data_IF_586188415362
#
_entry.id   IF_586188415362
#
_cell.length_a   1.000
_cell.length_b   1.000
_cell.length_c   1.000
_cell.angle_alpha   90.00
_cell.angle_beta   90.00
_cell.angle_gamma   90.00
#
_symmetry.space_group_name_H-M   'P 1'
#
loop_
_entity.id
_entity.type
_entity.pdbx_description
1 polymer ?
#
# COMPACT_ATOMS: atom_id res chain seq x y z
N UNK A 1 21.62 -34.31 13.86
CA UNK A 1 20.00 -34.43 13.82
C UNK A 1 20.07 -33.45 12.46
N UNK A 2 19.92 -33.78 11.49
CA UNK A 2 19.57 -33.56 10.54
C UNK A 2 18.41 -32.80 9.64
N UNK A 3 18.36 -31.89 9.12
CA UNK A 3 17.93 -30.09 8.83
C UNK A 3 16.55 -31.01 8.07
N UNK A 4 15.33 -30.65 8.64
CA UNK A 4 14.64 -31.02 7.45
C UNK A 4 13.94 -30.61 6.11
N UNK A 5 14.92 -29.62 5.10
CA UNK A 5 14.65 -29.12 4.15
C UNK A 5 15.38 -29.32 2.86
N UNK A 6 16.41 -30.77 2.98
CA UNK A 6 16.82 -31.25 1.66
C UNK A 6 16.07 -32.23 1.06
N UNK A 7 15.46 -30.94 0.39
CA UNK A 7 14.53 -31.37 -1.00
C UNK A 7 14.31 -30.34 -1.59
N UNK A 8 14.42 -29.03 -2.00
CA UNK A 8 13.73 -27.59 -2.75
C UNK A 8 15.30 -27.10 -3.53
N UNK A 9 15.73 -27.72 -5.05
CA UNK A 9 16.52 -27.54 -5.16
C UNK A 9 16.78 -25.88 -5.02
N UNK A 10 17.73 -24.76 -4.59
CA UNK A 10 18.56 -24.42 -4.54
C UNK A 10 19.43 -23.83 -5.31
N UNK A 11 19.58 -23.60 -6.53
CA UNK A 11 19.95 -23.20 -8.12
C UNK A 11 20.53 -21.69 -7.08
N UNK A 12 21.71 -21.75 -6.84
CA UNK A 12 22.09 -20.31 -6.73
C UNK A 12 21.78 -19.32 -8.15
N UNK A 13 20.94 -18.02 -8.22
CA UNK A 13 20.48 -17.58 -9.41
C UNK A 13 21.90 -16.49 -10.00
N UNK A 14 21.79 -16.58 -11.18
CA UNK A 14 22.90 -15.84 -11.63
C UNK A 14 23.10 -14.69 -11.38
N UNK A 15 23.75 -13.59 -11.04
CA UNK A 15 23.25 -12.38 -11.05
C UNK A 15 23.68 -11.87 -12.77
N UNK A 16 22.71 -11.31 -13.36
CA UNK A 16 22.22 -10.89 -14.68
C UNK A 16 23.04 -9.45 -14.22
N UNK A 17 23.97 -9.18 -14.83
CA UNK A 17 24.64 -7.86 -15.65
C UNK A 17 23.75 -6.39 -14.35
N UNK A 18 24.65 -5.93 -13.56
CA UNK A 18 24.13 -5.16 -12.48
C UNK A 18 23.84 -3.97 -13.88
N UNK A 19 22.75 -2.98 -13.35
CA UNK A 19 22.73 -1.99 -14.00
C UNK A 19 23.85 -0.96 -13.96
N UNK A 20 24.43 0.22 -14.51
CA UNK A 20 25.58 0.82 -14.33
C UNK A 20 25.08 1.71 -13.14
N UNK A 21 23.92 2.21 -13.35
CA UNK A 21 23.37 2.93 -11.59
C UNK A 21 22.87 2.23 -10.59
N UNK A 22 23.45 1.15 -10.40
CA UNK A 22 23.20 0.59 -9.34
C UNK A 22 24.50 0.77 -7.75
N UNK A 23 24.19 1.06 -6.91
CA UNK A 23 25.06 1.73 -5.29
C UNK A 23 26.09 -0.25 -5.89
N UNK A 24 26.83 0.38 -5.59
CA UNK A 24 28.49 -0.75 -6.06
C UNK A 24 28.59 -0.81 -4.09
N UNK A 25 28.30 0.15 -3.45
CA UNK A 25 28.99 0.02 -2.03
C UNK A 25 27.34 -0.14 -0.88
N UNK A 26 27.10 -0.86 0.11
CA UNK A 26 26.02 -0.71 0.67
C UNK A 26 25.70 0.32 1.45
N UNK A 27 26.74 1.46 1.63
CA UNK A 27 26.42 2.58 2.51
C UNK A 27 25.84 3.55 1.54
N UNK A 28 26.40 3.40 0.37
CA UNK A 28 25.45 4.61 -1.09
C UNK A 28 24.07 3.77 -1.59
N UNK A 29 23.45 2.94 -0.77
CA UNK A 29 22.65 2.20 -0.86
C UNK A 29 21.47 2.85 -0.07
N UNK A 30 20.11 4.02 -1.09
CA UNK A 30 19.19 4.42 -0.94
C UNK A 30 18.63 4.00 -0.08
N UNK A 31 18.34 2.44 0.31
CA UNK A 31 17.33 1.87 1.06
C UNK A 31 18.36 1.40 2.46
N UNK A 32 19.11 1.44 2.12
CA UNK A 32 20.14 0.47 3.64
C UNK A 32 19.88 1.70 4.60
N UNK A 33 19.32 1.28 5.69
CA UNK A 33 19.23 2.73 6.88
C UNK A 33 19.91 1.86 7.96
N UNK A 34 20.96 1.14 8.31
CA UNK A 34 22.12 0.70 8.86
C UNK A 34 21.26 0.23 10.25
N UNK A 35 21.94 0.54 11.78
CA UNK A 35 21.54 0.60 12.43
C UNK A 35 20.12 1.39 13.06
N UNK A 36 19.03 1.08 12.43
CA UNK A 36 17.46 1.63 13.21
C UNK A 36 16.17 0.53 13.97
N UNK A 37 16.13 1.56 14.84
CA UNK A 37 15.44 0.57 15.75
C UNK A 37 14.12 0.12 15.61
N UNK A 38 13.55 -1.09 15.40
CA UNK A 38 12.67 -1.72 15.41
C UNK A 38 10.91 -0.69 15.38
N UNK A 39 10.96 0.06 16.68
CA UNK A 39 9.76 1.02 16.23
C UNK A 39 10.15 1.92 15.26
N UNK A 40 10.93 2.49 14.94
CA UNK A 40 11.76 3.52 13.33
C UNK A 40 10.83 2.66 12.52
N UNK A 41 11.31 1.22 12.35
CA UNK A 41 10.66 0.48 10.87
C UNK A 41 9.31 0.18 11.29
N UNK A 42 9.21 0.14 11.84
CA UNK A 42 7.10 -0.46 12.04
C UNK A 42 6.80 1.17 12.00
N UNK A 43 7.17 2.46 12.04
CA UNK A 43 6.52 4.12 11.61
C UNK A 43 6.90 3.73 9.93
N UNK A 44 8.01 3.47 9.75
CA UNK A 44 8.24 3.71 8.11
C UNK A 44 7.66 2.58 7.60
N UNK A 45 7.25 1.84 7.89
CA UNK A 45 6.85 0.63 7.06
C UNK A 45 5.03 0.84 7.18
N UNK A 46 4.25 1.49 7.72
CA UNK A 46 2.66 1.85 7.98
C UNK A 46 2.02 2.58 7.15
N UNK A 47 1.00 2.16 6.70
CA UNK A 47 0.72 2.26 5.74
C UNK A 47 0.44 2.52 4.34
N UNK A 48 2.03 1.94 4.22
CA UNK A 48 3.15 1.94 2.79
C UNK A 48 2.01 1.05 1.75
N UNK A 49 2.67 0.91 0.27
CA UNK A 49 2.23 0.27 -0.67
C UNK A 49 3.11 -0.74 -0.42
N UNK A 50 2.39 -2.55 -1.21
CA UNK A 50 2.93 -3.89 -1.50
C UNK A 50 4.08 -3.86 -1.95
N UNK A 51 5.19 -4.15 -1.33
CA UNK A 51 6.83 -4.44 -2.99
C UNK A 51 7.24 -2.80 -1.77
N UNK A 52 7.31 -2.35 -0.70
CA UNK A 52 7.90 -1.39 -0.28
C UNK A 52 8.62 -2.21 0.65
N UNK A 53 10.04 -1.53 0.82
CA UNK A 53 10.95 -2.23 1.48
C UNK A 53 12.28 -1.16 1.87
N UNK A 54 13.35 -2.01 2.71
CA UNK A 54 14.09 -1.67 3.34
C UNK A 54 15.14 -2.65 4.06
N UNK A 55 16.64 -2.17 4.00
CA UNK A 55 17.32 -3.36 4.75
C UNK A 55 18.27 -2.26 6.22
N UNK A 56 18.26 -3.71 6.96
CA UNK A 56 18.63 -2.62 8.05
C UNK A 56 19.77 -4.33 8.75
N UNK A 57 20.58 -3.37 9.91
CA UNK A 57 21.84 -4.31 10.42
C UNK A 57 20.53 -5.30 11.46
N UNK A 58 20.98 -6.30 11.07
CA UNK A 58 20.74 -7.53 12.09
C UNK A 58 20.86 -7.21 14.11
N UNK A 59 20.15 -7.66 14.60
CA UNK A 59 20.27 -7.04 16.25
C UNK A 59 21.34 -8.36 16.49
N UNK A 60 21.57 -8.93 15.78
CA UNK A 60 22.00 -10.10 16.67
C UNK A 60 23.39 -10.12 16.28
N UNK A 61 24.23 -8.88 15.84
CA UNK A 61 25.54 -8.39 15.50
C UNK A 61 26.54 -9.87 14.47
N UNK A 62 26.07 -10.23 14.19
CA UNK A 62 27.01 -11.09 13.58
C UNK A 62 27.41 -10.62 11.47
N UNK A 63 27.30 -9.37 11.62
CA UNK A 63 27.40 -8.58 10.09
C UNK A 63 26.37 -9.11 9.21
N UNK A 64 25.10 -9.59 9.79
CA UNK A 64 23.93 -10.31 9.13
C UNK A 64 23.20 -8.61 8.66
N UNK A 65 22.09 -8.88 8.08
CA UNK A 65 21.04 -7.99 7.53
C UNK A 65 19.34 -7.89 7.61
N UNK A 66 18.90 -7.32 7.83
CA UNK A 66 17.43 -7.59 8.07
C UNK A 66 16.91 -6.95 6.78
N UNK A 67 16.27 -7.92 5.77
CA UNK A 67 15.30 -6.92 4.53
C UNK A 67 13.75 -7.04 5.28
N UNK A 68 13.22 -5.48 5.54
CA UNK A 68 11.84 -5.49 5.74
C UNK A 68 11.81 -5.25 4.11
N UNK A 69 10.24 -5.75 4.36
CA UNK A 69 9.45 -5.87 2.63
C UNK A 69 7.89 -5.85 3.27
N UNK A 70 7.20 -5.10 3.23
CA UNK A 70 5.15 -5.09 2.69
C UNK A 70 5.29 -5.83 2.05
N UNK A 71 3.68 -6.80 2.31
CA UNK A 71 3.01 -7.78 2.02
C UNK A 71 1.82 -8.02 2.65
N UNK A 72 0.99 -8.23 1.48
CA UNK A 72 -0.71 -8.50 2.33
C UNK A 72 -1.14 -7.45 3.15
N UNK A 73 -0.42 -6.29 3.39
CA UNK A 73 -1.11 -5.58 4.51
C UNK A 73 0.02 -5.86 5.86
N UNK A 74 1.03 -6.59 6.18
CA UNK A 74 1.91 -7.12 6.84
C UNK A 74 3.03 -6.62 6.44
N UNK A 75 4.19 -6.43 7.68
CA UNK A 75 5.65 -6.49 7.38
C UNK A 75 6.42 -8.01 7.17
N UNK A 76 7.02 -8.34 6.23
CA UNK A 76 7.91 -9.26 6.64
C UNK A 76 9.66 -8.86 6.75
N UNK A 77 10.04 -9.90 7.79
CA UNK A 77 11.05 -9.54 8.17
C UNK A 77 11.71 -10.90 7.76
N UNK A 78 13.34 -10.42 6.77
CA UNK A 78 13.39 -11.72 5.55
C UNK A 78 15.35 -11.37 6.34
N UNK A 79 15.94 -12.56 7.08
CA UNK A 79 17.01 -12.44 7.52
C UNK A 79 18.15 -12.77 6.30
N UNK A 80 19.16 -11.88 6.10
CA UNK A 80 20.21 -12.11 5.33
C UNK A 80 21.50 -12.29 6.02
N UNK A 81 21.88 -14.06 5.93
CA UNK A 81 22.88 -14.52 6.34
C UNK A 81 24.16 -13.61 5.89
N UNK A 82 25.41 -14.47 6.69
CA UNK A 82 26.66 -13.94 5.93
C UNK A 82 27.52 -14.77 6.31
N UNK A 83 27.96 -15.78 5.38
CA UNK A 83 29.12 -16.66 6.01
C UNK A 83 30.56 -16.49 4.68
N UNK A 84 31.70 -16.31 5.21
CA UNK A 84 32.89 -16.06 4.38
C UNK A 84 32.73 -14.82 3.19
N UNK A 85 32.11 -13.98 3.69
CA UNK A 85 32.17 -13.21 2.52
C UNK A 85 30.82 -13.09 1.63
N UNK A 86 30.35 -14.18 1.76
CA UNK A 86 28.88 -14.62 0.94
C UNK A 86 27.71 -14.36 1.48
N UNK A 87 26.87 -13.85 0.93
CA UNK A 87 25.28 -13.26 1.47
C UNK A 87 24.45 -14.36 0.83
N UNK A 88 22.95 -14.62 1.44
CA UNK A 88 21.99 -14.72 1.22
C UNK A 88 20.86 -15.10 2.43
N UNK A 89 19.90 -15.34 1.75
CA UNK A 89 18.48 -16.14 2.45
C UNK A 89 18.40 -17.32 3.05
N UNK A 90 18.87 -18.10 1.95
CA UNK A 90 19.10 -19.84 2.68
C UNK A 90 20.57 -20.25 1.64
N UNK A 91 20.83 -21.17 2.28
CA UNK A 91 22.37 -22.00 1.93
C UNK A 91 21.84 -22.31 0.47
N UNK A 92 22.79 -22.69 -0.42
CA UNK A 92 24.18 -22.26 -0.08
C UNK A 92 23.92 -20.45 -0.24
N UNK A 93 25.10 -19.60 0.00
CA UNK A 93 25.12 -18.16 0.06
C UNK A 93 25.86 -17.98 -0.76
N UNK A 94 25.50 -17.08 -1.97
CA UNK A 94 26.12 -17.14 -3.37
C UNK A 94 25.99 -15.86 -3.89
N UNK A 95 25.80 -14.99 -3.08
CA UNK A 95 26.03 -13.49 -3.59
C UNK A 95 27.31 -12.95 -2.65
N UNK A 96 28.04 -12.06 -3.39
CA UNK A 96 29.29 -11.01 -3.04
C UNK A 96 28.69 -10.38 -2.30
N UNK A 97 27.35 -9.07 -2.47
CA UNK A 97 27.40 -8.23 -1.85
C UNK A 97 25.37 -8.25 -1.64
N UNK A 98 25.16 -7.65 -0.23
CA UNK A 98 23.86 -7.56 -0.25
C UNK A 98 23.30 -6.96 -0.80
N UNK A 99 24.18 -5.75 -1.66
CA UNK A 99 23.65 -4.83 -2.66
C UNK A 99 23.26 -5.73 -4.30
N UNK A 100 24.16 -6.37 -4.36
CA UNK A 100 23.59 -7.95 -5.57
C UNK A 100 22.32 -8.95 -4.96
N UNK A 101 22.39 -9.20 -4.02
CA UNK A 101 21.22 -9.84 -3.51
C UNK A 101 19.58 -9.12 -3.27
N UNK A 102 19.86 -7.79 -2.69
CA UNK A 102 18.85 -6.86 -3.11
C UNK A 102 18.19 -6.42 -4.74
N UNK A 103 19.40 -5.98 -5.48
CA UNK A 103 19.05 -5.44 -6.59
C UNK A 103 18.63 -6.71 -7.69
N UNK A 104 18.95 -7.90 -7.45
CA UNK A 104 18.69 -9.30 -8.13
C UNK A 104 16.65 -9.46 -7.17
N UNK A 105 16.69 -8.56 -6.27
CA UNK A 105 15.46 -9.02 -6.06
C UNK A 105 14.59 -7.77 -6.25
N UNK A 106 14.81 -6.47 -6.49
CA UNK A 106 14.33 -5.96 -7.70
C UNK A 106 14.02 -6.32 -9.37
N UNK A 107 14.80 -6.95 -9.60
CA UNK A 107 14.26 -7.71 -10.89
C UNK A 107 13.68 -8.90 -10.97
N UNK A 108 14.06 -10.05 -9.68
CA UNK A 108 12.76 -11.32 -10.12
C UNK A 108 12.30 -11.35 -8.61
N UNK A 109 11.53 -12.15 -8.53
CA UNK A 109 9.97 -12.53 -7.94
C UNK A 109 10.86 -13.26 -6.55
N UNK A 110 10.02 -13.01 -5.49
CA UNK A 110 11.23 -13.23 -3.92
C UNK A 110 10.18 -14.76 -4.04
N UNK A 111 9.37 -15.06 -4.58
CA UNK A 111 8.88 -17.10 -4.78
C UNK A 111 9.50 -17.75 -5.10
N UNK A 112 10.89 -17.14 -5.75
CA UNK A 112 12.31 -18.22 -6.28
C UNK A 112 12.96 -18.53 -4.58
N UNK A 113 12.74 -17.83 -3.51
CA UNK A 113 13.55 -18.26 -2.68
C UNK A 113 12.16 -18.75 -1.43
N UNK A 114 11.24 -17.93 -1.10
CA UNK A 114 10.05 -18.45 -0.77
C UNK A 114 8.31 -18.30 -1.31
N UNK A 115 7.72 -19.57 -1.71
CA UNK A 115 6.95 -19.05 -2.30
C UNK A 115 5.71 -18.22 -1.41
N UNK A 116 5.71 -18.44 -0.69
CA UNK A 116 4.85 -17.47 0.58
C UNK A 116 5.26 -15.85 0.00
N UNK A 117 6.34 -15.45 -0.19
CA UNK A 117 6.60 -14.00 -1.02
C UNK A 117 6.88 -14.34 -2.52
N UNK A 118 5.82 -14.50 -3.16
CA UNK A 118 5.15 -13.76 -4.22
C UNK A 118 5.11 -12.29 -4.11
N UNK A 119 6.35 -11.47 -4.89
CA UNK A 119 6.39 -9.80 -4.55
C UNK A 119 7.55 -9.96 -5.55
N UNK A 120 8.26 -8.47 -5.70
CA UNK A 120 9.41 -7.78 -6.00
C UNK A 120 9.73 -6.84 -5.13
N UNK A 121 10.71 -6.18 -5.25
CA UNK A 121 11.19 -5.04 -4.32
C UNK A 121 10.42 -3.89 -5.60
N UNK A 122 9.72 -3.11 -5.10
CA UNK A 122 9.55 -2.49 -5.96
C UNK A 122 9.64 -0.18 -5.67
N UNK A 123 9.70 -0.72 -4.01
CA UNK A 123 9.43 1.05 -3.45
C UNK A 123 10.44 0.90 -2.38
N UNK A 124 12.06 1.39 -2.83
CA UNK A 124 12.96 1.15 -1.59
C UNK A 124 12.05 2.54 -0.58
N UNK A 125 12.15 2.68 0.68
CA UNK A 125 12.00 3.67 1.21
C UNK A 125 13.22 4.07 1.54
N UNK A 126 13.65 5.38 0.61
CA UNK A 126 14.96 6.31 0.76
C UNK A 126 15.06 7.13 2.19
N UNK A 127 16.58 6.49 2.54
CA UNK A 127 17.22 7.02 3.84
C UNK A 127 17.13 8.84 3.86
N UNK A 128 16.45 9.44 2.88
CA UNK A 128 16.59 11.20 2.60
C UNK A 128 16.88 11.29 4.43
N UNK A 129 17.99 11.77 4.47
CA UNK A 129 17.83 12.61 6.06
C UNK A 129 17.37 12.71 6.99
N UNK A 130 17.47 11.81 7.51
CA UNK A 130 17.07 11.94 9.16
C UNK A 130 18.32 11.92 9.77
N UNK A 131 18.70 13.52 9.73
CA UNK A 131 19.50 14.53 11.17
C UNK A 131 20.90 14.45 11.07
N UNK A 132 21.79 13.50 10.53
CA UNK A 132 23.09 13.58 10.86
C UNK A 132 23.95 13.43 10.23
N UNK A 133 23.94 13.29 8.16
CA UNK A 133 24.85 13.84 7.92
C UNK A 133 26.08 15.29 8.02
N UNK A 134 27.26 15.41 8.14
CA UNK A 134 27.31 16.57 8.45
C UNK A 134 28.32 16.90 7.01
N UNK A 135 27.80 16.03 6.00
CA UNK A 135 29.00 16.44 4.44
C UNK A 135 28.11 16.31 3.83
N UNK A 136 26.62 16.62 3.54
CA UNK A 136 25.96 16.67 2.88
C UNK A 136 25.85 18.22 2.48
N UNK A 137 25.15 18.42 0.88
CA UNK A 137 25.29 19.44 0.86
C UNK A 137 23.93 20.55 1.44
N UNK A 138 23.71 21.61 1.91
CA UNK A 138 22.80 22.11 2.60
C UNK A 138 21.67 21.58 2.18
N UNK A 139 20.32 20.88 2.65
CA UNK A 139 19.54 21.05 2.10
C UNK A 139 18.96 22.28 1.32
N UNK A 140 18.31 22.05 0.21
CA UNK A 140 17.72 22.96 -0.74
C UNK A 140 16.39 23.89 0.00
N UNK A 141 16.34 24.69 1.22
CA UNK A 141 15.11 25.28 1.64
C UNK A 141 14.03 25.74 0.90
N UNK A 142 14.81 26.15 -0.42
CA UNK A 142 14.18 26.92 -0.85
C UNK A 142 13.60 25.95 -2.28
N UNK A 143 13.75 25.17 -2.58
CA UNK A 143 13.66 23.81 -3.62
C UNK A 143 12.46 22.85 -2.47
N UNK A 144 12.67 22.99 -1.20
CA UNK A 144 10.96 22.14 -0.54
C UNK A 144 10.05 23.08 -0.07
N UNK A 145 10.72 24.54 -0.05
CA UNK A 145 9.58 25.60 -0.02
C UNK A 145 8.67 25.43 -1.18
N UNK A 146 9.29 25.61 -2.36
CA UNK A 146 8.62 25.27 -3.53
C UNK A 146 7.25 24.01 -3.45
N UNK A 147 8.23 23.31 -3.52
CA UNK A 147 7.35 21.51 -3.38
C UNK A 147 6.20 21.77 -2.28
N UNK A 148 6.23 22.45 -1.46
CA UNK A 148 5.85 22.64 -0.19
C UNK A 148 4.61 23.22 -0.43
N UNK A 149 5.01 24.34 -1.29
CA UNK A 149 3.48 25.17 -2.04
C UNK A 149 2.56 24.96 -2.74
N UNK A 150 3.48 24.20 -4.00
CA UNK A 150 2.61 23.37 -4.56
C UNK A 150 1.57 22.54 -4.13
N UNK A 151 2.34 21.58 -3.55
CA UNK A 151 1.94 20.37 -2.61
C UNK A 151 0.31 21.00 -1.95
N UNK A 152 0.20 21.85 -1.41
CA UNK A 152 -0.61 23.09 -0.32
C UNK A 152 -1.68 23.78 -1.81
N UNK A 153 -1.23 23.69 -2.91
CA UNK A 153 -2.50 24.74 -3.81
C UNK A 153 -3.01 23.56 -4.18
N UNK A 154 -2.38 22.03 -4.59
CA UNK A 154 -3.18 20.63 -5.39
C UNK A 154 -3.89 20.43 -4.00
N UNK A 155 -3.25 20.63 -2.97
CA UNK A 155 -4.34 20.28 -1.69
C UNK A 155 -5.86 21.22 -1.43
N UNK A 156 -5.60 21.85 -1.66
CA UNK A 156 -6.77 23.25 -1.72
C UNK A 156 -7.18 23.46 -2.48
N UNK A 157 -7.02 22.66 -4.16
CA UNK A 157 -8.04 22.39 -5.19
C UNK A 157 -8.92 21.39 -5.04
N UNK A 158 -7.86 20.32 -4.87
CA UNK A 158 -8.76 19.07 -4.47
C UNK A 158 -10.27 19.11 -3.59
N UNK A 159 -9.63 19.78 -2.44
CA UNK A 159 -10.09 20.14 -1.46
C UNK A 159 -11.76 20.78 -1.59
N UNK A 160 -11.43 21.73 -1.95
CA UNK A 160 -12.45 22.61 -2.95
C UNK A 160 -13.40 21.59 -3.86
N UNK A 161 -12.44 20.89 -4.89
CA UNK A 161 -13.43 19.81 -5.62
C UNK A 161 -14.24 18.76 -4.81
N UNK A 162 -13.91 18.33 -3.40
CA UNK A 162 -14.23 17.18 -2.79
C UNK A 162 -15.41 18.02 -2.10
N UNK A 163 -15.66 19.30 -1.50
CA UNK A 163 -16.57 20.23 -0.97
C UNK A 163 -18.00 20.24 -2.28
N UNK A 164 -17.16 20.51 -3.49
CA UNK A 164 -18.41 21.03 -4.18
C UNK A 164 -19.36 19.45 -4.80
N UNK A 165 -18.41 18.51 -5.14
CA UNK A 165 -19.50 17.39 -5.26
C UNK A 165 -19.41 17.01 -3.63
N UNK A 166 -20.00 17.23 -2.88
CA UNK A 166 -20.31 16.75 -1.67
C UNK A 166 -21.85 17.35 -1.44
N UNK A 167 -21.65 18.68 -1.60
CA UNK A 167 -22.93 19.27 -1.76
C UNK A 167 -24.00 18.70 -3.06
N UNK A 168 -23.16 18.77 -3.83
CA UNK A 168 -24.04 17.63 -5.10
C UNK A 168 -24.81 16.75 -4.53
N UNK A 169 -23.59 15.76 -4.07
CA UNK A 169 -24.46 14.86 -3.15
C UNK A 169 -25.83 14.65 -2.26
N UNK A 170 -25.13 15.50 -1.35
CA UNK A 170 -26.06 15.88 -0.31
C UNK A 170 -27.75 16.34 -0.82
N UNK A 171 -27.56 17.38 -1.71
CA UNK A 171 -28.69 18.03 -2.87
C UNK A 171 -29.67 16.58 -3.90
N UNK A 172 -28.54 15.83 -3.74
CA UNK A 172 -29.59 14.68 -4.73
C UNK A 172 -29.96 13.89 -3.60
N UNK A 173 -29.60 13.44 -2.88
CA UNK A 173 -29.65 12.85 -1.28
C UNK A 173 -31.54 13.59 -1.04
N UNK A 174 -31.53 14.87 -1.12
CA UNK A 174 -32.42 15.20 -0.98
C UNK A 174 -33.81 15.48 -2.07
N UNK A 175 -33.62 15.19 -3.24
CA UNK A 175 -34.30 14.89 -3.98
C UNK A 175 -35.11 13.60 -4.23
N UNK A 176 -34.09 12.93 -3.59
CA UNK A 176 -34.41 10.98 -4.10
C UNK A 176 -35.45 10.59 -2.57
N UNK A 177 -35.50 11.49 -1.88
CA UNK A 177 -36.32 11.37 -0.85
C UNK A 177 -37.30 12.31 -0.66
N UNK A 178 -37.58 13.55 -1.69
CA UNK A 178 -38.77 13.90 -2.42
C UNK A 178 -39.51 13.64 -2.73
N UNK A 179 -38.78 12.57 -3.91
CA UNK A 179 -39.61 11.78 -4.96
C UNK A 179 -40.29 10.72 -4.00
N UNK A 180 -39.42 9.78 -3.51
CA UNK A 180 -40.27 8.38 -2.63
C UNK A 180 -41.13 9.41 -1.44
N UNK A 181 -41.66 10.33 -1.36
CA UNK A 181 -42.24 11.09 -0.58
C UNK A 181 -44.13 10.91 -1.86
N UNK A 182 -43.24 11.75 -2.86
CA UNK A 182 -44.11 11.89 -3.73
C UNK A 182 -44.53 10.58 -4.43
N UNK A 183 -44.00 9.48 -4.85
CA UNK A 183 -44.83 8.16 -5.07
C UNK A 183 -45.63 7.71 -4.00
N UNK A 184 -45.17 7.85 -2.68
CA UNK A 184 -45.89 7.11 -1.66
C UNK A 184 -47.44 7.89 -1.65
N UNK A 185 -47.67 9.37 -1.79
CA UNK A 185 -48.60 9.95 -2.09
C UNK A 185 -49.39 9.78 -3.54
N UNK A 186 -48.89 9.83 -4.36
CA UNK A 186 -49.39 8.97 -5.22
C UNK A 186 -50.43 7.61 -5.30
N UNK A 187 -49.09 6.28 -4.59
CA UNK A 187 -49.83 5.65 -4.11
C UNK A 187 -51.34 5.09 -3.35
N UNK A 188 -51.03 6.25 -2.23
CA UNK A 188 -51.72 6.71 -1.12
C UNK A 188 -52.85 7.04 -2.09
N UNK A 189 -53.12 7.73 -2.87
CA UNK A 189 -54.32 8.36 -3.63
C UNK A 189 -55.17 7.14 -4.65
N UNK A 190 -53.83 6.57 -4.91
CA UNK A 190 -54.79 5.67 -5.80
C UNK A 190 -55.49 4.82 -5.22
N UNK A 191 -54.80 4.20 -3.94
CA UNK A 191 -55.66 3.78 -3.27
C UNK A 191 -56.88 3.88 -2.54
N UNK A 192 -56.93 5.72 -2.07
CA UNK A 192 -58.33 6.09 -2.08
C UNK A 192 -59.51 6.20 -2.86
N UNK A 193 -58.98 6.37 -4.09
CA UNK A 193 -60.10 6.57 -5.56
C UNK A 193 -60.70 4.80 -5.67
N UNK A 194 -59.76 4.05 -5.25
CA UNK A 194 -60.03 2.24 -5.36
C UNK A 194 -60.93 1.84 -4.54
N UNK A 195 -60.71 2.23 -3.34
CA UNK A 195 -61.87 2.02 -2.36
C UNK A 195 -63.32 3.22 -2.71
N UNK A 196 -62.79 4.52 -2.93
CA UNK A 196 -64.24 5.14 -3.51
C UNK A 196 -65.11 4.81 -4.49
N UNK A 197 -64.47 4.13 -5.81
CA UNK A 197 -64.92 3.38 -6.62
C UNK A 197 -65.93 2.01 -6.22
N UNK A 198 -65.12 1.09 -5.61
CA UNK A 198 -65.96 -0.05 -4.92
C UNK A 198 -66.88 0.32 -3.97
N UNK A 199 -66.75 1.37 -3.20
CA UNK A 199 -68.21 1.87 -2.03
C UNK A 199 -69.27 2.24 -3.08
N UNK A 200 -69.13 3.27 -4.61
CA UNK A 200 -69.90 3.72 -4.88
C UNK A 200 -70.51 2.27 -6.12
N UNK A 201 -69.74 1.59 -5.94
CA UNK A 201 -70.53 0.42 -7.16
C UNK A 201 -71.67 -0.07 -6.08
N UNK A 202 -71.21 -0.73 -4.75
CA UNK A 202 -71.89 -0.81 -3.59
C UNK A 202 -73.34 -0.69 -3.25
N UNK A 203 -72.95 1.03 -3.55
CA UNK A 203 -74.33 1.72 -3.07
C UNK A 203 -75.33 1.94 -4.57
N UNK A 204 -74.84 1.82 -5.71
CA UNK A 204 -75.19 1.47 -6.92
C UNK A 204 -76.10 0.10 -6.74
N UNK A 205 -75.70 -1.08 -5.98
CA UNK A 205 -76.02 -2.22 -6.13
C UNK A 205 -77.22 -2.54 -5.26
N UNK A 206 -77.00 -1.77 -4.13
CA UNK A 206 -78.17 -1.28 -2.74
C UNK A 206 -79.14 -0.77 -3.68
N UNK A 207 -79.22 0.75 -4.09
CA UNK A 207 -80.11 1.23 -4.57
C UNK A 207 -80.85 0.27 -6.08
N UNK A 208 -81.89 -0.25 -5.63
CA UNK A 208 -82.51 -0.94 -6.57
C UNK A 208 -84.17 -0.20 -6.30
N UNK A 209 -84.64 0.21 -8.08
CA UNK A 209 -85.82 0.79 -8.07
C UNK A 209 -87.05 0.46 -7.42
N UNK A 210 -87.91 1.49 -6.40
CA UNK A 210 -89.17 1.03 -6.17
C UNK A 210 -90.06 1.24 -7.02
#
# INVERSE_FOLDING_TARGET
>A
MMSPYSGLGTTCVPVYKIQPDAPQDLQQADWYWGTISRYDVNNLMRDVKEGTFLVRDSSTGNNEYTLVVRKGGSQKLIKIFNCNGKYGFLEPFCYNSVVDLVNLCQQQNLSHFNPALDLILLYPIKRSHYGDDPNQAPINVEEMLYHLQEIEKQYTMKNTLYNIEDEKHATLEDQMVTYQQFIDCYKFTITWYSEQMELKEKFSLEAQPH
#
